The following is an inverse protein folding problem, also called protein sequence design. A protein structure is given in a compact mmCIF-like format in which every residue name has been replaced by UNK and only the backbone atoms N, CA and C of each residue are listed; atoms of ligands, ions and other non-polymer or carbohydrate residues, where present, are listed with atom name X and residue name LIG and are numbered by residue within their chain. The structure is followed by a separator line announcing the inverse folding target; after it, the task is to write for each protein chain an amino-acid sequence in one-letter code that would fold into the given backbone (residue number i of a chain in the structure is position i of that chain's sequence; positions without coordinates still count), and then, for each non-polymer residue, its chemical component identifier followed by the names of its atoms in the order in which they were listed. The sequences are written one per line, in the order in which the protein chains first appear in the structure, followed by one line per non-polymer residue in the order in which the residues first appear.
data_IF_792614825761
#
_entry.id   IF_792614825761
#
_cell.length_a   1.000
_cell.length_b   1.000
_cell.length_c   1.000
_cell.angle_alpha   90.00
_cell.angle_beta   90.00
_cell.angle_gamma   90.00
#
_symmetry.space_group_name_H-M   'P 1'
#
loop_
_entity.id
_entity.type
_entity.pdbx_description
1 polymer ?
#
# COMPACT_ATOMS: atom_id res chain seq x y z
N UNK A 1 -23.00 -1.36 8.74
CA UNK A 1 -22.10 -0.91 7.31
C UNK A 1 -21.67 0.97 7.59
N UNK A 2 -20.45 0.87 8.08
CA UNK A 2 -20.25 2.40 8.31
C UNK A 2 -20.01 2.61 7.28
N UNK A 3 -20.47 4.13 6.42
CA UNK A 3 -20.18 4.85 5.30
C UNK A 3 -18.60 5.14 5.04
N UNK A 4 -18.43 4.25 3.93
CA UNK A 4 -16.73 4.69 3.74
C UNK A 4 -16.10 6.26 3.37
N UNK A 5 -15.68 6.85 3.99
CA UNK A 5 -15.12 8.35 3.54
C UNK A 5 -14.51 8.11 2.48
N UNK A 6 -15.18 9.03 1.79
CA UNK A 6 -14.44 8.87 0.61
C UNK A 6 -12.80 9.34 0.34
N UNK A 7 -12.07 8.95 -0.36
CA UNK A 7 -10.55 9.46 -0.25
C UNK A 7 -10.13 11.07 -0.33
N UNK A 8 -11.36 12.04 -1.31
CA UNK A 8 -10.82 13.40 -1.71
C UNK A 8 -11.25 13.89 -0.18
N UNK A 9 -11.92 13.54 0.71
CA UNK A 9 -12.48 14.22 2.29
C UNK A 9 -11.38 13.41 3.06
N UNK A 10 -10.57 12.47 3.12
CA UNK A 10 -9.44 11.69 3.94
C UNK A 10 -8.13 12.92 3.30
N UNK A 11 -8.11 12.84 2.10
CA UNK A 11 -6.69 13.76 2.08
C UNK A 11 -7.06 15.39 2.64
N UNK A 12 -8.45 15.58 2.65
CA UNK A 12 -8.56 17.15 3.14
C UNK A 12 -8.23 17.19 4.47
N UNK A 13 -8.66 16.11 5.29
CA UNK A 13 -8.51 15.45 6.60
C UNK A 13 -7.36 15.59 6.80
N UNK A 14 -6.16 15.06 6.43
CA UNK A 14 -4.95 14.82 6.30
C UNK A 14 -4.07 16.40 6.32
N UNK A 15 -4.48 17.51 5.47
CA UNK A 15 -4.13 18.37 5.50
C UNK A 15 -4.51 19.15 6.82
N UNK A 16 -5.27 18.76 7.41
CA UNK A 16 -5.95 19.60 8.72
C UNK A 16 -5.09 19.37 9.98
N UNK A 17 -5.38 17.38 10.00
CA UNK A 17 -4.73 16.97 11.20
C UNK A 17 -2.93 16.86 11.32
N UNK A 18 -2.40 16.80 10.60
CA UNK A 18 -0.90 16.95 9.88
C UNK A 18 -0.42 18.32 10.23
N UNK A 19 -1.65 19.71 10.46
CA UNK A 19 -1.19 20.96 10.01
C UNK A 19 0.00 21.21 11.17
N UNK A 20 -0.38 20.84 12.08
CA UNK A 20 0.20 21.51 13.29
C UNK A 20 2.01 21.03 13.01
N UNK A 21 2.18 19.59 12.51
CA UNK A 21 3.67 18.91 12.16
C UNK A 21 4.19 20.10 11.69
N UNK A 22 5.32 20.22 11.46
CA UNK A 22 6.43 21.02 10.96
C UNK A 22 7.98 20.32 10.67
N UNK A 23 8.08 19.96 9.50
CA UNK A 23 10.12 19.71 9.27
C UNK A 23 10.34 21.29 9.33
N UNK A 24 11.86 20.68 10.05
CA UNK A 24 12.66 21.79 10.24
C UNK A 24 13.60 21.80 9.78
N UNK A 25 14.66 22.53 9.09
CA UNK A 25 15.69 22.86 8.62
C UNK A 25 16.92 22.46 9.69
N UNK A 26 17.82 21.25 9.52
CA UNK A 26 18.20 20.23 8.64
C UNK A 26 17.06 19.30 9.11
N UNK A 27 16.48 18.72 7.23
CA UNK A 27 15.99 17.73 7.40
C UNK A 27 16.73 16.48 8.04
N UNK A 28 16.00 15.46 8.50
CA UNK A 28 16.11 14.10 8.96
C UNK A 28 16.30 13.26 8.04
N UNK A 29 17.43 13.67 7.05
CA UNK A 29 17.82 12.49 5.56
C UNK A 29 19.49 13.34 5.77
N UNK A 30 19.80 12.49 4.87
CA UNK A 30 21.50 12.63 4.24
C UNK A 30 21.58 13.77 3.73
N UNK A 31 22.20 14.39 4.28
CA UNK A 31 22.88 15.72 3.53
C UNK A 31 23.86 16.33 2.97
N UNK A 32 24.39 14.94 2.11
CA UNK A 32 25.56 14.72 1.05
C UNK A 32 24.71 15.40 -0.16
N UNK A 33 26.22 15.87 -1.00
CA UNK A 33 25.55 16.56 -2.14
C UNK A 33 25.48 15.52 -3.06
N UNK A 34 25.11 14.63 -2.93
CA UNK A 34 24.94 13.30 -3.64
C UNK A 34 22.91 13.06 -3.52
N UNK A 35 22.49 13.56 -2.13
CA UNK A 35 21.16 12.83 -1.57
C UNK A 35 20.24 13.90 -1.57
N UNK A 36 20.79 14.43 -0.33
CA UNK A 36 20.12 15.98 -0.05
C UNK A 36 20.70 16.68 0.09
N UNK A 37 21.37 17.47 -0.60
CA UNK A 37 22.25 18.69 -0.18
C UNK A 37 21.20 19.64 0.07
N UNK A 38 21.96 20.87 0.97
CA UNK A 38 21.12 22.01 2.45
C UNK A 38 20.48 22.88 1.35
N UNK A 39 21.09 23.13 -0.14
CA UNK A 39 20.39 23.78 -1.11
C UNK A 39 18.58 23.55 -1.24
N UNK A 40 18.96 22.09 -1.89
CA UNK A 40 17.47 21.79 -1.54
C UNK A 40 16.77 21.40 -1.14
N UNK A 41 16.75 21.37 0.38
CA UNK A 41 16.56 21.04 1.43
C UNK A 41 15.72 22.08 2.10
N UNK A 42 16.58 23.22 2.02
CA UNK A 42 15.90 24.58 2.29
C UNK A 42 14.90 24.79 0.89
N UNK A 43 15.10 24.76 -0.27
CA UNK A 43 14.53 25.14 -0.74
C UNK A 43 13.05 24.32 -1.26
N UNK A 44 13.01 23.12 -1.28
CA UNK A 44 12.04 21.66 -0.75
C UNK A 44 10.86 22.40 0.58
N UNK A 45 11.59 23.00 1.56
CA UNK A 45 11.08 23.73 2.96
C UNK A 45 10.13 25.45 2.84
N UNK A 46 10.37 25.79 1.67
CA UNK A 46 10.23 27.32 0.83
C UNK A 46 8.99 27.25 0.03
N UNK A 47 8.45 25.95 -0.48
CA UNK A 47 6.89 25.55 -0.92
C UNK A 47 5.77 25.36 0.17
N UNK A 48 4.72 25.89 -0.18
CA UNK A 48 3.51 25.84 0.49
C UNK A 48 3.47 23.99 0.64
N UNK A 49 3.12 23.50 1.36
CA UNK A 49 2.86 22.19 1.68
C UNK A 49 1.79 21.33 0.52
N UNK A 50 1.14 22.56 -0.21
CA UNK A 50 0.17 22.06 -1.11
C UNK A 50 1.17 21.90 -2.93
N UNK A 51 1.61 22.91 -2.84
CA UNK A 51 2.59 23.37 -4.01
C UNK A 51 3.79 22.97 -4.08
N UNK A 52 4.54 21.91 -3.54
CA UNK A 52 5.26 20.98 -3.59
C UNK A 52 5.12 20.14 -4.89
N UNK A 53 5.94 20.39 -5.90
CA UNK A 53 6.05 19.53 -7.03
C UNK A 53 6.33 17.92 -6.79
N UNK A 54 6.04 17.15 -7.62
CA UNK A 54 6.40 16.00 -7.31
C UNK A 54 7.99 15.51 -7.57
N UNK A 55 8.74 15.75 -8.25
CA UNK A 55 10.21 15.62 -8.20
C UNK A 55 10.96 16.02 -7.06
N UNK A 56 10.36 16.86 -6.38
CA UNK A 56 10.85 17.73 -4.78
C UNK A 56 10.43 16.23 -4.19
N UNK A 57 9.00 15.91 -4.26
CA UNK A 57 8.66 14.80 -2.98
C UNK A 57 9.23 13.41 -3.59
N UNK A 58 9.80 13.17 -4.98
CA UNK A 58 10.77 12.00 -5.23
C UNK A 58 12.06 12.13 -4.53
N UNK A 59 12.97 13.28 -4.98
CA UNK A 59 14.11 13.71 -4.52
C UNK A 59 14.73 13.24 -2.91
N UNK A 60 13.22 14.03 -1.99
CA UNK A 60 12.98 14.09 -0.57
C UNK A 60 12.74 12.29 -0.32
N UNK A 61 12.29 11.51 -1.23
CA UNK A 61 11.08 9.52 -0.45
C UNK A 61 12.36 9.44 -1.13
N UNK A 62 13.66 9.84 -2.33
CA UNK A 62 14.86 8.59 -3.17
C UNK A 62 15.60 9.01 -1.46
N UNK A 63 15.72 10.01 -0.60
CA UNK A 63 17.19 10.53 0.42
C UNK A 63 17.40 8.93 1.29
N UNK A 64 18.37 8.87 1.88
CA UNK A 64 18.61 7.92 3.23
C UNK A 64 17.98 8.71 4.02
N UNK A 65 17.11 8.25 4.90
CA UNK A 65 17.00 8.63 6.13
C UNK A 65 18.18 9.12 7.25
N UNK A 66 17.80 9.68 8.30
CA UNK A 66 18.83 9.96 9.20
C UNK A 66 18.99 8.58 10.38
N UNK A 67 20.04 8.04 10.97
CA UNK A 67 20.21 7.46 11.82
C UNK A 67 18.94 7.61 12.99
N UNK A 68 18.70 9.09 13.36
CA UNK A 68 17.69 8.88 13.72
C UNK A 68 16.18 8.62 13.44
N UNK A 69 15.73 7.68 13.59
CA UNK A 69 14.08 7.47 13.01
C UNK A 69 13.07 8.25 13.35
N UNK A 70 12.90 8.50 14.79
CA UNK A 70 12.01 9.41 15.37
C UNK A 70 12.18 10.72 14.34
N UNK A 71 13.18 11.38 14.25
CA UNK A 71 13.55 12.83 13.59
C UNK A 71 12.58 12.38 12.21
N UNK A 72 13.16 11.50 11.32
CA UNK A 72 12.84 11.36 9.91
C UNK A 72 11.45 10.99 9.74
N UNK A 73 10.72 10.05 10.99
CA UNK A 73 9.47 9.92 10.98
C UNK A 73 8.47 11.23 11.10
N UNK A 74 8.98 12.36 11.74
CA UNK A 74 8.17 13.73 12.18
C UNK A 74 8.44 14.25 11.06
N UNK A 75 9.85 14.50 10.61
CA UNK A 75 9.65 15.08 8.83
C UNK A 75 8.64 14.60 8.12
N UNK A 76 8.25 13.70 8.15
CA UNK A 76 7.44 12.75 7.08
C UNK A 76 6.03 12.86 7.60
N UNK A 77 5.56 13.59 8.61
CA UNK A 77 4.38 13.76 9.00
C UNK A 77 4.25 15.02 8.50
N UNK A 78 5.10 15.86 8.31
CA UNK A 78 5.13 17.42 8.01
C UNK A 78 4.35 17.26 6.38
N UNK A 79 4.90 16.12 5.44
CA UNK A 79 4.65 15.83 4.11
C UNK A 79 4.04 14.87 4.09
N UNK A 80 3.47 14.35 4.66
CA UNK A 80 2.32 13.48 4.57
C UNK A 80 1.57 13.42 4.03
N UNK A 81 0.50 14.72 3.78
CA UNK A 81 -0.80 15.07 3.53
C UNK A 81 -0.51 14.78 1.76
N UNK A 82 1.08 15.75 1.55
CA UNK A 82 1.22 15.87 0.19
C UNK A 82 1.80 14.26 -0.58
N UNK A 83 1.93 13.59 0.40
CA UNK A 83 2.36 12.54 -0.02
C UNK A 83 1.26 11.05 -0.66
N UNK A 84 0.17 11.41 0.29
CA UNK A 84 -1.10 10.30 -0.07
C UNK A 84 -1.20 11.55 -1.05
N UNK A 85 -1.55 13.09 -1.24
CA UNK A 85 -2.59 13.26 -2.71
C UNK A 85 -1.76 12.57 -3.66
N UNK A 86 -0.47 12.76 -3.61
CA UNK A 86 0.37 12.47 -4.93
C UNK A 86 -0.02 11.20 -5.26
N UNK A 87 0.06 10.22 -3.91
CA UNK A 87 -0.70 8.53 -4.96
C UNK A 87 -2.08 8.13 -4.94
N UNK A 88 -2.92 9.19 -3.95
CA UNK A 88 -4.09 8.73 -4.90
C UNK A 88 -3.92 9.93 -6.32
N UNK A 89 -3.61 10.59 -6.92
CA UNK A 89 -3.64 10.77 -8.25
C UNK A 89 -2.28 10.20 -8.88
N UNK A 90 -1.61 8.91 -8.36
CA UNK A 90 -0.78 8.61 -9.40
C UNK A 90 0.59 9.11 -9.82
N UNK A 91 0.68 10.45 -9.27
CA UNK A 91 2.25 10.95 -9.23
C UNK A 91 3.28 10.32 -8.85
N UNK A 92 4.07 10.22 -10.17
CA UNK A 92 5.14 9.86 -9.70
C UNK A 92 6.55 10.35 -8.96
N UNK A 93 6.36 10.14 -7.58
CA UNK A 93 7.15 10.59 -6.38
C UNK A 93 7.97 9.47 -5.61
N UNK A 94 8.19 7.91 -6.40
CA UNK A 94 9.34 7.29 -5.81
C UNK A 94 9.56 5.76 -6.57
N UNK A 95 10.35 5.79 -6.95
CA UNK A 95 11.05 4.51 -7.94
C UNK A 95 10.31 3.16 -7.59
N UNK A 96 10.13 2.97 -6.37
CA UNK A 96 9.48 1.46 -5.34
C UNK A 96 8.67 2.13 -4.97
N UNK A 97 7.25 1.84 -5.44
CA UNK A 97 5.70 1.73 -5.03
C UNK A 97 5.59 1.38 -3.57
N UNK A 98 5.71 0.58 -2.96
CA UNK A 98 5.86 -0.11 -2.03
C UNK A 98 7.05 0.85 -0.98
N UNK A 99 7.98 1.37 -1.49
CA UNK A 99 8.58 2.33 -0.58
C UNK A 99 7.99 3.51 -0.26
N UNK A 100 6.76 3.85 -0.73
CA UNK A 100 6.33 5.49 -0.53
C UNK A 100 6.07 5.90 0.62
N UNK A 101 5.76 4.62 1.76
CA UNK A 101 5.72 5.06 2.87
C UNK A 101 6.51 4.76 4.22
N UNK A 102 7.75 4.29 3.66
CA UNK A 102 8.60 3.27 4.49
C UNK A 102 9.45 4.28 5.38
N UNK A 103 9.44 5.36 5.50
CA UNK A 103 10.09 6.42 6.25
C UNK A 103 9.11 6.22 7.63
N UNK A 104 7.44 6.30 7.58
CA UNK A 104 6.78 6.85 8.55
C UNK A 104 7.05 6.17 9.65
N UNK A 105 7.79 4.33 9.73
CA UNK A 105 7.90 4.06 11.23
C UNK A 105 7.04 4.42 12.12
N UNK A 106 5.43 3.68 11.48
CA UNK A 106 4.11 4.04 12.15
C UNK A 106 4.06 3.03 13.84
N UNK A 107 5.14 2.26 13.66
CA UNK A 107 5.43 1.47 15.12
C UNK A 107 5.96 2.16 16.67
N UNK A 108 6.84 3.60 16.42
CA UNK A 108 6.88 4.42 17.13
C UNK A 108 6.35 5.59 17.96
N UNK A 109 6.01 4.63 19.20
CA UNK A 109 4.57 5.75 20.09
C UNK A 109 5.13 6.83 20.50
N UNK A 110 6.69 7.05 20.38
CA UNK A 110 6.68 8.90 20.92
C UNK A 110 6.64 9.86 19.77
N UNK A 111 6.75 9.12 18.57
CA UNK A 111 5.97 9.93 17.21
C UNK A 111 4.95 9.75 16.82
N UNK A 112 4.24 8.70 17.30
CA UNK A 112 2.34 8.72 16.60
C UNK A 112 1.92 8.87 17.86
N UNK A 113 0.44 9.92 17.12
CA UNK A 113 -0.39 10.08 18.36
C UNK A 113 -1.41 8.96 17.95
N UNK A 114 -2.38 8.72 18.45
CA UNK A 114 -3.47 7.52 18.84
C UNK A 114 -4.51 7.96 17.04
N UNK A 115 -4.58 9.34 16.97
CA UNK A 115 -5.65 10.08 15.78
C UNK A 115 -5.65 9.93 14.80
N UNK A 116 -3.86 10.53 14.75
CA UNK A 116 -2.90 10.03 13.52
C UNK A 116 -2.66 8.57 12.99
N UNK A 117 -2.91 7.69 13.83
CA UNK A 117 -2.82 6.50 13.99
C UNK A 117 -4.47 5.64 13.05
N UNK A 118 -5.24 6.02 13.52
CA UNK A 118 -6.71 5.80 13.15
C UNK A 118 -7.09 6.77 11.72
N UNK A 119 -6.68 7.70 11.26
CA UNK A 119 -6.80 8.17 10.25
C UNK A 119 -5.70 7.25 9.33
N UNK A 120 -4.91 7.19 9.00
CA UNK A 120 -3.61 6.30 8.69
C UNK A 120 -4.78 4.82 8.53
N UNK A 121 -5.12 4.13 9.30
CA UNK A 121 -5.70 2.96 9.34
C UNK A 121 -7.18 2.88 8.31
N UNK A 122 -7.84 4.45 8.36
CA UNK A 122 -9.03 4.80 7.59
C UNK A 122 -8.41 5.12 6.05
N UNK A 123 -7.45 5.91 6.05
CA UNK A 123 -6.83 6.37 4.45
C UNK A 123 -6.48 4.79 3.67
N UNK A 124 -5.73 3.98 4.34
CA UNK A 124 -4.98 2.53 4.08
C UNK A 124 -6.48 1.75 3.60
N UNK A 125 -7.03 1.49 4.39
CA UNK A 125 -8.85 0.74 4.05
C UNK A 125 -9.24 1.94 2.64
N UNK A 126 -9.95 2.90 2.52
CA UNK A 126 -10.56 3.65 2.11
C UNK A 126 -9.65 3.45 0.49
N UNK A 127 -8.10 3.49 0.23
CA UNK A 127 -7.34 3.58 -0.69
C UNK A 127 -7.57 1.88 -1.07
N UNK A 128 -7.00 0.93 -0.23
CA UNK A 128 -7.14 -0.06 -0.94
C UNK A 128 -8.22 -0.51 -2.07
N UNK A 129 -9.83 -0.28 -0.87
CA UNK A 129 -10.88 -0.92 -1.54
C UNK A 129 -11.05 0.16 -2.97
N UNK A 130 -10.11 1.32 -3.23
CA UNK A 130 -10.81 2.09 -4.07
C UNK A 130 -9.69 1.32 -5.35
N UNK A 131 -8.77 0.81 -4.92
CA UNK A 131 -8.24 -0.03 -6.00
C UNK A 131 -8.85 -1.48 -6.40
N UNK A 132 -9.57 -1.86 -5.36
CA UNK A 132 -10.38 -3.12 -5.24
C UNK A 132 -11.62 -3.04 -6.52
N UNK A 133 -11.96 -1.59 -6.21
CA UNK A 133 -13.43 -1.15 -7.01
C UNK A 133 -12.86 -1.01 -8.68
N UNK A 134 -11.51 -1.03 -8.37
CA UNK A 134 -11.00 -0.72 -10.34
C UNK A 134 -11.08 0.86 -10.30
N UNK A 135 -10.98 1.89 -9.57
CA UNK A 135 -11.11 3.36 -9.67
C UNK A 135 -9.64 3.56 -10.44
N UNK A 136 -8.72 3.13 -10.16
CA UNK A 136 -7.62 3.28 -10.72
C UNK A 136 -7.10 2.46 -11.88
N UNK A 137 -8.46 1.96 -12.71
CA UNK A 137 -8.08 1.71 -14.12
C UNK A 137 -7.59 2.25 -15.06
N UNK A 138 -8.13 3.47 -14.63
CA UNK A 138 -7.47 4.79 -15.80
C UNK A 138 -6.26 4.90 -15.71
N UNK A 139 -5.58 4.97 -14.42
CA UNK A 139 -4.10 4.95 -14.99
C UNK A 139 -3.16 4.27 -15.62
N UNK A 140 -2.27 5.12 -16.23
CA UNK A 140 -1.41 4.02 -16.91
C UNK A 140 -0.90 3.29 -15.79
N UNK A 141 -0.64 1.87 -16.82
CA UNK A 141 0.03 0.72 -16.00
C UNK A 141 1.03 0.97 -15.64
N UNK A 142 1.64 1.94 -15.57
CA UNK A 142 3.15 2.49 -14.58
C UNK A 142 2.95 2.96 -13.42
N UNK A 143 1.67 3.44 -13.31
CA UNK A 143 1.79 4.58 -12.43
C UNK A 143 -0.09 3.64 -11.12
N UNK A 144 -0.52 2.76 -12.14
CA UNK A 144 -1.42 1.66 -11.33
C UNK A 144 -0.72 0.57 -10.22
N UNK A 145 -1.30 1.39 -8.77
CA UNK A 145 -0.91 0.87 -7.92
C UNK A 145 -1.62 -0.66 -7.77
N UNK A 146 -0.80 -2.14 -8.01
CA UNK A 146 -1.89 -2.84 -7.49
C UNK A 146 -2.25 -3.64 -5.67
N UNK A 147 -3.21 -4.24 -5.77
CA UNK A 147 -3.32 -4.30 -4.33
C UNK A 147 -2.10 -4.92 -3.57
N UNK A 148 -0.96 -6.05 -3.82
CA UNK A 148 -0.03 -6.38 -3.63
C UNK A 148 0.69 -5.20 -3.19
N UNK A 149 1.49 -4.45 -3.68
CA UNK A 149 2.00 -3.19 -3.47
C UNK A 149 1.65 -2.15 -2.54
N UNK A 150 0.10 -2.43 -2.60
CA UNK A 150 -0.46 -1.41 -1.38
C UNK A 150 -0.36 -1.83 -0.21
N UNK A 151 -0.43 -3.73 -0.20
CA UNK A 151 -0.03 -4.43 0.90
C UNK A 151 0.80 -3.64 1.88
N UNK A 152 1.94 -4.38 1.04
CA UNK A 152 4.00 -3.52 1.11
C UNK A 152 3.67 -2.41 1.40
N UNK A 153 3.54 -0.99 1.25
CA UNK A 153 3.68 0.02 1.18
C UNK A 153 2.68 0.44 2.50
N UNK A 154 1.91 -0.24 3.47
CA UNK A 154 1.69 -0.03 4.71
C UNK A 154 2.57 -1.25 5.49
N UNK A 155 2.83 -1.75 5.04
CA UNK A 155 3.69 -2.76 5.94
C UNK A 155 4.59 -2.24 6.40
N UNK A 156 5.58 -1.43 5.24
CA UNK A 156 6.76 -0.83 4.94
C UNK A 156 6.60 0.67 5.61
N UNK A 157 5.35 1.37 5.70
CA UNK A 157 5.01 1.93 6.87
C UNK A 157 4.90 2.02 8.45
N UNK A 158 5.18 0.50 8.69
CA UNK A 158 5.39 -0.03 9.86
C UNK A 158 3.60 0.41 10.51
N UNK A 159 2.47 0.39 9.66
CA UNK A 159 1.16 0.84 10.02
C UNK A 159 0.74 -1.09 9.87
N UNK A 160 0.06 -1.63 11.23
CA UNK A 160 -0.04 -2.74 11.83
C UNK A 160 -1.68 -3.30 11.05
N UNK A 161 -1.60 -3.37 9.58
CA UNK A 161 -3.59 -3.25 9.13
C UNK A 161 -3.53 -4.23 8.25
N UNK A 162 -2.12 -5.45 7.75
CA UNK A 162 -2.05 -6.23 6.87
C UNK A 162 -3.43 -7.30 6.71
N UNK A 163 -3.19 -7.48 7.97
CA UNK A 163 -4.86 -8.39 8.36
C UNK A 163 -6.35 -7.99 7.93
N UNK A 164 -6.43 -6.57 8.60
CA UNK A 164 -7.38 -5.65 8.10
C UNK A 164 -7.90 -5.44 6.83
N UNK A 165 -6.87 -5.06 5.93
CA UNK A 165 -6.99 -5.20 4.53
C UNK A 165 -7.01 -6.09 4.10
N UNK A 166 -6.40 -7.46 3.76
CA UNK A 166 -6.86 -8.65 3.75
C UNK A 166 -8.39 -8.91 3.70
N UNK A 167 -9.04 -8.43 4.98
CA UNK A 167 -10.29 -8.51 5.18
C UNK A 167 -11.46 -7.74 4.18
N UNK A 168 -10.70 -6.85 4.08
CA UNK A 168 -11.29 -5.58 3.06
C UNK A 168 -11.39 -6.38 1.97
N UNK A 169 -10.13 -7.05 1.10
CA UNK A 169 -10.32 -7.56 0.16
C UNK A 169 -11.08 -8.78 -0.35
N UNK A 170 -11.29 -9.77 0.89
CA UNK A 170 -12.30 -10.98 0.62
C UNK A 170 -13.94 -10.04 0.58
N UNK A 171 -14.23 -9.01 1.33
CA UNK A 171 -15.85 -8.44 1.13
C UNK A 171 -15.68 -7.65 -0.27
N UNK A 172 -14.85 -7.38 -1.15
CA UNK A 172 -14.80 -6.77 -2.49
C UNK A 172 -14.52 -8.17 -3.58
N UNK A 173 -14.35 -9.21 -3.06
CA UNK A 173 -14.05 -9.92 -4.19
C UNK A 173 -14.93 -10.36 -5.74
N UNK A 174 -16.33 -9.91 -5.20
CA UNK A 174 -17.17 -9.77 -6.07
C UNK A 174 -16.86 -8.35 -7.61
N UNK A 175 -16.28 -7.70 -7.07
CA UNK A 175 -15.43 -6.79 -8.35
C UNK A 175 -14.05 -7.35 -9.18
N UNK A 176 -14.34 -7.26 -10.30
CA UNK A 176 -13.59 -7.53 -11.57
C UNK A 176 -11.75 -7.17 -10.80
N UNK A 177 -11.57 -6.39 -10.88
CA UNK A 177 -10.61 -5.92 -10.19
C UNK A 177 -9.50 -6.77 -9.21
N UNK A 178 -10.75 -6.84 -7.70
CA UNK A 178 -10.16 -7.92 -6.86
C UNK A 178 -10.01 -9.07 -7.09
N UNK A 179 -10.67 -9.33 -8.38
CA UNK A 179 -10.26 -11.27 -8.94
C UNK A 179 -9.57 -10.86 -9.30
N UNK A 180 -9.05 -10.47 -10.49
CA UNK A 180 -7.64 -10.42 -11.47
C UNK A 180 -6.56 -10.23 -10.56
N UNK A 181 -6.61 -9.47 -9.33
CA UNK A 181 -5.25 -8.88 -8.59
C UNK A 181 -5.15 -10.59 -7.64
N UNK A 182 -6.34 -11.05 -6.88
CA UNK A 182 -6.29 -12.62 -6.61
C UNK A 182 -6.19 -13.48 -7.15
N UNK A 183 -5.85 -13.38 -8.35
CA UNK A 183 -5.76 -14.71 -9.61
C UNK A 183 -4.20 -14.59 -9.56
N UNK A 184 -3.98 -13.11 -10.12
CA UNK A 184 -2.04 -12.45 -10.08
C UNK A 184 -1.42 -12.94 -8.86
N UNK A 185 -2.14 -12.62 -7.59
CA UNK A 185 -1.24 -13.37 -6.58
C UNK A 185 -1.58 -14.88 -6.32
N UNK A 186 -2.32 -15.61 -6.56
CA UNK A 186 -2.19 -17.47 -7.12
C UNK A 186 -0.99 -17.66 -7.98
N UNK A 187 -0.98 -16.71 -8.89
CA UNK A 187 0.28 -16.72 -9.84
C UNK A 187 1.78 -16.89 -9.36
N UNK A 188 1.91 -15.95 -8.78
CA UNK A 188 2.99 -15.11 -8.09
C UNK A 188 3.43 -16.20 -6.86
N UNK A 189 2.26 -16.53 -6.42
CA UNK A 189 2.52 -18.07 -5.00
C UNK A 189 2.58 -19.27 -5.66
N UNK A 190 3.90 -19.76 -5.52
CA UNK A 190 4.40 -21.10 -6.41
C UNK A 190 3.76 -21.90 -5.07
N UNK A 191 2.64 -22.44 -5.52
CA UNK A 191 1.84 -23.42 -4.29
C UNK A 191 2.48 -24.98 -3.87
N UNK A 192 3.46 -24.54 -2.86
CA UNK A 192 4.33 -25.55 -2.29
C UNK A 192 5.66 -25.14 -2.33
N UNK A 193 6.09 -23.91 -2.78
CA UNK A 193 7.57 -23.56 -2.40
C UNK A 193 7.48 -21.96 -1.55
N UNK A 194 8.79 -22.09 -1.27
CA UNK A 194 9.39 -21.32 -0.02
C UNK A 194 10.11 -19.91 -0.64
N UNK A 195 9.74 -20.19 -2.47
CA UNK A 195 10.02 -19.20 -3.23
C UNK A 195 9.12 -17.48 -3.51
N UNK A 196 8.32 -17.41 -3.08
CA UNK A 196 7.49 -17.07 -3.30
C UNK A 196 8.35 -15.52 -2.52
N UNK A 197 8.97 -15.53 -1.31
CA UNK A 197 9.28 -14.70 -0.30
C UNK A 197 10.06 -13.97 -0.97
N UNK A 198 10.93 -14.74 -2.69
CA UNK A 198 11.76 -13.40 -3.18
C UNK A 198 10.96 -12.91 -3.91
N UNK A 199 9.96 -12.90 -4.46
CA UNK A 199 9.22 -12.55 -5.48
C UNK A 199 8.37 -11.22 -4.79
N UNK A 200 7.83 -11.52 -2.86
CA UNK A 200 7.80 -10.27 -1.89
C UNK A 200 8.82 -9.87 -1.74
N UNK A 201 10.16 -9.28 -1.98
CA UNK A 201 11.13 -8.82 -1.78
C UNK A 201 11.10 -8.20 -0.19
N UNK A 202 11.28 -8.43 0.58
CA UNK A 202 10.86 -7.75 2.33
C UNK A 202 12.46 -8.01 2.51
N UNK A 203 12.82 -6.74 2.74
CA UNK A 203 14.32 -6.33 3.15
C UNK A 203 14.26 -6.92 4.47
N UNK A 204 14.86 -7.68 5.13
CA UNK A 204 15.67 -8.12 6.23
C UNK A 204 16.41 -6.61 7.32
N UNK A 205 16.08 -5.78 7.59
CA UNK A 205 15.97 -4.54 7.63
C UNK A 205 15.39 -4.47 8.78
N UNK A 206 16.35 -3.67 9.72
CA UNK A 206 16.60 -4.49 11.56
C UNK A 206 14.72 -3.50 12.35
N UNK A 207 13.98 -3.32 10.91
CA UNK A 207 12.32 -2.81 11.70
C UNK A 207 11.63 -3.40 10.69
N UNK A 208 11.27 -3.84 10.00
CA UNK A 208 10.75 -4.66 9.04
C UNK A 208 10.58 -6.05 9.37
N UNK A 209 9.66 -6.28 10.01
CA UNK A 209 9.41 -7.81 10.64
C UNK A 209 8.57 -8.22 9.22
N UNK A 210 9.35 -9.31 8.67
CA UNK A 210 8.78 -9.69 7.24
C UNK A 210 7.22 -10.83 7.81
N UNK A 211 7.60 -11.74 8.96
CA UNK A 211 6.57 -12.40 9.28
C UNK A 211 4.87 -11.34 9.64
N UNK A 212 5.02 -9.92 9.68
CA UNK A 212 4.29 -9.51 10.48
C UNK A 212 2.90 -9.40 8.80
N UNK A 213 3.96 -9.57 7.97
CA UNK A 213 3.18 -9.34 6.32
C UNK A 213 2.59 -10.98 5.98
N UNK A 214 3.59 -11.73 6.07
CA UNK A 214 3.25 -12.76 5.29
C UNK A 214 2.50 -13.93 6.18
N UNK A 215 2.72 -13.82 7.46
CA UNK A 215 1.87 -14.56 8.43
C UNK A 215 0.41 -14.55 7.67
N UNK A 216 0.00 -13.28 7.90
CA UNK A 216 -1.55 -13.05 8.21
C UNK A 216 -1.94 -12.85 6.42
N UNK A 217 -1.03 -12.88 5.87
CA UNK A 217 -1.06 -13.43 4.03
C UNK A 217 -1.90 -14.83 3.86
N UNK A 218 -0.55 -15.53 4.19
CA UNK A 218 -0.55 -16.79 4.23
C UNK A 218 -1.92 -17.78 4.79
N UNK A 219 -2.72 -17.50 6.10
CA UNK A 219 -3.06 -17.72 6.39
C UNK A 219 -4.89 -16.98 6.09
N UNK A 220 -4.75 -15.90 5.64
CA UNK A 220 -6.01 -15.53 4.57
C UNK A 220 -5.93 -16.35 3.48
N UNK A 221 -4.88 -16.42 2.54
CA UNK A 221 -4.60 -17.64 1.74
C UNK A 221 -5.37 -18.77 1.77
N UNK A 222 -4.71 -19.46 2.73
CA UNK A 222 -5.08 -21.11 3.09
C UNK A 222 -6.46 -20.74 3.74
N UNK A 223 -7.14 -19.83 4.12
CA UNK A 223 -8.25 -19.76 5.10
C UNK A 223 -9.51 -20.64 4.22
N UNK A 224 -10.57 -21.43 4.68
CA UNK A 224 -10.59 -22.18 3.50
C UNK A 224 -12.69 -20.97 3.24
N UNK A 225 -12.90 -20.14 4.79
CA UNK A 225 -14.07 -19.37 3.88
C UNK A 225 -13.54 -18.43 2.90
N UNK A 226 -11.96 -17.76 2.66
CA UNK A 226 -11.92 -16.68 1.84
C UNK A 226 -11.66 -17.54 0.48
N UNK A 227 -11.19 -19.05 0.42
CA UNK A 227 -10.99 -19.82 -0.88
C UNK A 227 -12.11 -19.82 -1.26
N UNK A 228 -13.37 -20.28 -0.90
CA UNK A 228 -14.72 -20.56 -1.18
C UNK A 228 -15.13 -18.81 -1.18
N UNK A 229 -14.86 -17.89 -0.72
CA UNK A 229 -15.65 -16.32 -1.16
C UNK A 229 -15.21 -16.52 -2.48
N UNK A 230 -13.94 -16.71 -2.92
CA UNK A 230 -13.34 -15.93 -4.41
C UNK A 230 -13.34 -17.17 -5.28
N UNK A 231 -13.95 -18.60 -5.09
CA UNK A 231 -14.53 -19.35 -5.92
C UNK A 231 -15.53 -19.46 -6.35
N UNK A 232 -16.48 -19.01 -5.19
CA UNK A 232 -17.92 -18.57 -5.59
C UNK A 232 -17.87 -17.01 -7.05
N UNK A 233 -17.10 -16.37 -6.29
CA UNK A 233 -17.15 -14.72 -7.05
C UNK A 233 -16.37 -14.99 -8.65
N UNK A 234 -15.28 -15.99 -8.79
CA UNK A 234 -14.84 -16.91 -10.20
C UNK A 234 -16.00 -16.97 -10.87
N UNK A 235 -16.36 -17.83 -10.24
CA UNK A 235 -17.77 -18.58 -10.84
C UNK A 235 -18.33 -17.35 -11.82
N UNK A 236 -19.04 -16.56 -10.52
CA UNK A 236 -19.87 -15.89 -10.90
C UNK A 236 -19.42 -15.09 -12.40
N UNK A 237 -17.99 -14.44 -12.36
CA UNK A 237 -17.27 -13.64 -13.06
C UNK A 237 -17.04 -14.39 -14.59
N UNK A 238 -16.95 -15.56 -14.57
CA UNK A 238 -16.83 -16.53 -15.81
C UNK A 238 -17.99 -16.94 -16.29
N UNK A 239 -19.28 -17.36 -15.54
CA UNK A 239 -20.40 -17.08 -16.37
C UNK A 239 -21.04 -16.25 -16.82
N UNK A 240 -20.77 -14.97 -16.29
CA UNK A 240 -21.01 -13.47 -16.95
C UNK A 240 -20.39 -12.75 -17.75
N UNK A 241 -19.39 -13.64 -18.39
CA UNK A 241 -18.28 -13.13 -18.74
C UNK A 241 -18.01 -11.57 -19.03
N UNK A 242 -17.44 -11.87 -17.52
CA UNK A 242 -16.77 -10.61 -16.87
C UNK A 242 -14.84 -10.85 -16.61
N UNK A 243 -14.33 -11.56 -16.95
CA UNK A 243 -13.45 -11.68 -17.00
C UNK A 243 -12.54 -11.31 -18.20
N UNK A 244 -11.46 -11.36 -17.99
CA UNK A 244 -10.42 -10.42 -19.57
C UNK A 244 -10.79 -11.76 -20.61
N UNK A 245 -11.07 -11.21 -21.82
CA UNK A 245 -10.99 -12.61 -22.49
C UNK A 245 -9.86 -13.24 -22.87
N UNK A 246 -8.61 -12.42 -22.60
CA UNK A 246 -6.95 -13.53 -22.76
C UNK A 246 -6.70 -14.01 -22.07
N UNK A 247 -7.09 -13.63 -20.43
CA UNK A 247 -6.96 -14.05 -18.84
C UNK A 247 -8.09 -15.30 -18.50
N UNK A 248 -9.51 -15.71 -19.33
CA UNK A 248 -10.16 -16.90 -19.01
C UNK A 248 -9.69 -17.88 -18.88
N UNK A 249 -8.37 -18.51 -18.92
CA UNK A 249 -8.16 -20.12 -19.01
C UNK A 249 -7.26 -19.81 -17.84
N UNK A 250 -6.66 -18.51 -17.38
CA UNK A 250 -5.74 -18.22 -16.20
C UNK A 250 -6.71 -18.36 -14.94
N UNK A 251 -8.32 -17.68 -15.34
CA UNK A 251 -9.30 -17.27 -13.89
C UNK A 251 -10.00 -19.29 -13.94
N UNK A 252 -10.15 -19.93 -14.96
CA UNK A 252 -10.96 -20.91 -15.09
C UNK A 252 -9.65 -22.01 -14.19
N UNK A 253 -8.03 -21.71 -14.09
CA UNK A 253 -7.13 -22.82 -13.38
C UNK A 253 -7.37 -22.03 -11.88
N UNK A 254 -7.41 -20.91 -11.92
CA UNK A 254 -7.38 -20.53 -10.34
C UNK A 254 -8.94 -21.39 -9.19
N UNK A 255 -9.67 -21.12 -10.44
CA UNK A 255 -10.87 -21.43 -10.04
C UNK A 255 -10.99 -23.30 -9.76
N UNK A 256 -10.62 -23.79 -10.59
CA UNK A 256 -10.40 -25.06 -10.34
C UNK A 256 -9.54 -25.51 -8.96
N UNK A 257 -8.64 -25.05 -9.04
CA UNK A 257 -7.64 -25.49 -7.86
C UNK A 257 -7.93 -24.78 -6.43
N UNK A 258 -9.11 -23.97 -6.16
CA UNK A 258 -10.20 -23.05 -5.56
C UNK A 258 -10.54 -24.21 -4.76
N UNK A 259 -11.66 -25.44 -5.67
CA UNK A 259 -12.03 -26.21 -5.70
C UNK A 259 -11.81 -27.52 -5.13
N UNK A 260 -10.68 -28.21 -6.13
CA UNK A 260 -9.54 -28.77 -5.06
C UNK A 260 -9.24 -28.94 -3.75
N UNK A 261 -8.64 -27.48 -3.38
CA UNK A 261 -8.10 -27.36 -2.04
C UNK A 261 -9.47 -27.40 -0.53
N UNK A 262 -10.96 -26.95 -1.32
CA UNK A 262 -11.98 -27.10 -0.51
C UNK A 262 -12.44 -28.49 -0.38
N UNK A 263 -11.97 -29.30 -1.28
CA UNK A 263 -12.72 -30.94 -0.68
C UNK A 263 -11.47 -31.32 0.33
N UNK A 264 -12.74 -31.97 1.40
CA UNK A 264 -11.97 -32.99 2.57
C UNK A 264 -11.07 -33.85 2.44
N UNK A 265 -9.96 -33.59 2.89
CA UNK A 265 -9.10 -35.15 2.26
C UNK A 265 -9.59 -36.67 2.74
#
# INVERSE_FOLDING_TARGET
MSATTPLPALIAEAYRLFAPCRATFPLAVCNCACCSPQDFQRELLRFPLRQIPADYLYAYLSSVPSDDQAATARDMKHFLPRILEAVTRGEDIRSLDEMRLDKLCCGLPEVWASDELDFLHRFARAWFASLLNGQNAALPAIQSADPHTTLLTFHYAGLDCTAELLAVWTQHADHPAALAAFVALWTAMPVGSSQWRERFYLPAEHHIRPERFTQPLLQWFDDPATRATFQAALETALLEDRAPADEIPLWENCYDWLGMMLKPA
#
